data_IF_520736180899
#
_entry.id   IF_520736180899
#
_cell.length_a   1.000
_cell.length_b   1.000
_cell.length_c   1.000
_cell.angle_alpha   90.00
_cell.angle_beta   90.00
_cell.angle_gamma   90.00
#
_symmetry.space_group_name_H-M   'P 1'
#
loop_
_entity.id
_entity.type
_entity.pdbx_description
1 polymer ?
#
# COMPACT_ATOMS: atom_id res chain seq x y z
N UNK A 1 -26.43 -3.15 12.55
CA UNK A 1 -26.50 -1.83 12.69
C UNK A 1 -25.22 -1.29 12.55
N UNK A 2 -24.74 -0.42 11.75
CA UNK A 2 -23.59 -0.06 11.37
C UNK A 2 -23.59 1.50 11.86
N UNK A 3 -22.22 1.89 12.42
CA UNK A 3 -22.50 3.35 13.26
C UNK A 3 -23.00 4.34 12.39
N UNK A 4 -22.55 5.53 12.43
CA UNK A 4 -23.31 6.36 11.43
C UNK A 4 -21.61 7.23 11.41
N UNK A 5 -21.03 8.01 10.15
CA UNK A 5 -20.10 8.28 9.76
C UNK A 5 -19.08 9.25 10.63
N UNK A 6 -20.40 10.12 11.42
CA UNK A 6 -20.22 11.09 12.69
C UNK A 6 -19.15 10.99 13.69
N UNK A 7 -18.57 9.71 13.99
CA UNK A 7 -18.48 9.18 15.91
C UNK A 7 -16.87 9.06 15.46
N UNK A 8 -16.01 9.50 14.33
CA UNK A 8 -14.86 9.58 14.65
C UNK A 8 -14.53 11.06 15.06
N UNK A 9 -14.16 11.06 16.60
CA UNK A 9 -13.67 11.69 17.63
C UNK A 9 -11.80 11.82 17.86
N UNK A 10 -11.87 12.34 16.55
CA UNK A 10 -10.19 12.49 16.38
C UNK A 10 -9.77 13.09 15.02
N UNK A 11 -9.37 14.60 15.50
CA UNK A 11 -9.17 15.68 14.38
C UNK A 11 -8.13 15.03 12.99
N UNK A 12 -8.29 14.71 12.09
CA UNK A 12 -7.23 14.26 11.15
C UNK A 12 -5.83 14.72 11.18
N UNK A 13 -5.16 13.65 11.05
CA UNK A 13 -3.52 13.88 11.55
C UNK A 13 -2.84 13.96 9.97
N UNK A 14 -2.96 15.38 9.67
CA UNK A 14 -2.25 16.49 8.74
C UNK A 14 -0.43 16.11 8.93
N UNK A 15 -0.36 14.64 8.06
CA UNK A 15 0.95 14.73 8.14
C UNK A 15 1.99 13.48 8.06
N UNK A 16 1.43 12.59 6.61
CA UNK A 16 3.12 12.00 6.07
C UNK A 16 2.50 12.08 4.41
N UNK A 17 2.65 12.91 4.11
CA UNK A 17 2.77 13.36 2.25
C UNK A 17 3.29 14.45 2.12
N UNK A 18 4.35 14.50 0.82
CA UNK A 18 5.35 15.21 0.44
C UNK A 18 4.74 16.92 0.67
N UNK A 19 5.03 17.86 0.15
CA UNK A 19 3.91 18.99 -0.07
C UNK A 19 3.38 19.36 -1.55
N UNK A 20 2.22 20.06 -1.65
CA UNK A 20 2.27 20.08 -3.37
C UNK A 20 3.15 20.51 -3.67
N UNK A 21 3.39 20.36 -5.10
CA UNK A 21 4.26 20.76 -6.00
C UNK A 21 4.06 22.43 -6.18
N UNK A 22 3.26 22.85 -5.86
CA UNK A 22 3.00 24.11 -6.48
C UNK A 22 3.52 25.31 -5.31
N UNK A 23 4.22 25.00 -4.15
CA UNK A 23 4.76 26.21 -4.07
C UNK A 23 6.02 27.13 -4.48
N UNK A 24 5.76 28.46 -5.04
CA UNK A 24 6.36 29.16 -5.73
C UNK A 24 7.91 28.79 -4.96
N UNK A 25 9.22 28.59 -5.83
CA UNK A 25 10.02 28.34 -5.28
C UNK A 25 10.84 30.05 -5.99
N UNK A 26 10.72 31.17 -4.73
CA UNK A 26 11.82 32.11 -4.66
C UNK A 26 13.37 31.27 -4.68
N UNK A 27 14.27 31.24 -5.42
CA UNK A 27 15.92 31.07 -4.70
C UNK A 27 16.52 32.42 -5.92
N UNK A 28 17.30 33.08 -4.94
CA UNK A 28 18.39 33.79 -5.71
C UNK A 28 19.25 33.20 -6.16
N UNK A 29 19.76 33.50 -7.57
CA UNK A 29 20.37 33.14 -8.07
C UNK A 29 21.73 32.87 -8.13
N UNK A 30 22.25 31.88 -8.54
CA UNK A 30 23.54 31.14 -8.44
C UNK A 30 23.63 30.09 -7.59
N UNK A 31 23.67 28.57 -8.38
CA UNK A 31 24.71 27.80 -8.75
C UNK A 31 24.11 26.84 -9.89
N UNK A 32 24.90 27.26 -11.03
CA UNK A 32 24.86 26.83 -12.47
C UNK A 32 25.49 25.32 -12.47
N UNK A 33 25.38 24.42 -12.02
CA UNK A 33 26.01 23.37 -12.91
C UNK A 33 24.87 22.37 -12.77
N UNK A 34 24.14 22.46 -14.24
CA UNK A 34 23.56 21.62 -14.95
C UNK A 34 24.06 21.26 -16.51
N UNK A 35 25.02 20.47 -16.18
CA UNK A 35 25.19 19.68 -17.46
C UNK A 35 24.37 19.08 -18.21
N UNK A 36 24.43 20.41 -19.22
CA UNK A 36 23.60 20.04 -20.41
C UNK A 36 24.44 18.60 -21.76
N UNK A 37 23.32 17.80 -21.37
CA UNK A 37 23.96 16.44 -22.02
C UNK A 37 23.70 16.45 -23.40
N UNK A 38 22.73 17.19 -24.02
CA UNK A 38 22.73 17.50 -25.70
C UNK A 38 21.90 16.44 -25.76
N UNK A 39 20.74 16.15 -25.11
CA UNK A 39 19.60 15.42 -25.57
C UNK A 39 18.40 15.93 -26.34
N UNK A 40 18.30 15.77 -27.41
CA UNK A 40 17.55 16.26 -27.80
C UNK A 40 16.27 16.07 -27.48
N UNK A 41 15.37 17.24 -26.83
CA UNK A 41 14.30 16.99 -26.68
C UNK A 41 12.95 16.16 -27.90
N UNK A 42 12.78 15.49 -27.54
CA UNK A 42 12.20 14.77 -28.82
C UNK A 42 10.55 15.79 -28.82
N UNK A 43 9.82 15.97 -30.05
CA UNK A 43 8.58 16.68 -30.25
C UNK A 43 7.89 15.82 -30.38
N UNK A 44 7.11 15.80 -29.35
CA UNK A 44 5.87 15.01 -29.63
C UNK A 44 4.53 15.02 -29.89
N UNK A 45 4.25 15.02 -31.22
CA UNK A 45 2.61 15.44 -31.46
C UNK A 45 1.17 14.77 -30.51
N UNK A 46 1.26 14.73 -29.54
CA UNK A 46 0.19 13.69 -28.75
C UNK A 46 0.51 14.80 -27.55
N UNK A 47 -0.67 16.29 -27.38
CA UNK A 47 -1.42 16.09 -26.26
C UNK A 47 -1.21 14.95 -25.53
N UNK A 48 -1.20 13.94 -24.82
CA UNK A 48 -1.33 12.84 -24.10
C UNK A 48 -3.25 13.00 -23.49
N UNK A 49 -3.77 12.38 -23.74
CA UNK A 49 -5.04 12.21 -23.15
C UNK A 49 -5.67 13.46 -21.91
N UNK A 50 -6.18 14.52 -21.96
CA UNK A 50 -6.53 15.32 -20.69
C UNK A 50 -6.38 14.69 -19.39
N UNK A 51 -5.47 14.92 -18.41
CA UNK A 51 -5.53 14.46 -17.25
C UNK A 51 -6.44 14.27 -16.67
N UNK A 52 -6.84 12.94 -16.23
CA UNK A 52 -8.36 12.34 -15.71
C UNK A 52 -8.35 13.33 -14.43
N UNK A 53 -9.27 13.41 -13.67
CA UNK A 53 -9.67 14.05 -12.26
C UNK A 53 -8.85 13.53 -11.54
N UNK A 54 -8.26 14.44 -10.25
CA UNK A 54 -7.22 14.24 -9.85
C UNK A 54 -7.70 12.72 -8.68
N UNK A 55 -6.79 11.59 -8.57
CA UNK A 55 -7.31 10.13 -7.59
C UNK A 55 -7.51 11.03 -6.57
N UNK A 56 -9.16 10.68 -5.96
CA UNK A 56 -8.99 10.62 -4.34
C UNK A 56 -7.95 10.26 -3.41
N UNK A 57 -7.41 11.03 -2.24
CA UNK A 57 -6.34 10.28 -1.75
C UNK A 57 -6.72 8.95 -1.14
N UNK A 58 -6.66 8.13 -0.78
CA UNK A 58 -6.47 6.88 -0.40
C UNK A 58 -6.61 7.28 1.18
N UNK A 59 -7.71 6.98 2.06
CA UNK A 59 -7.67 7.13 3.15
C UNK A 59 -7.45 5.39 4.12
N UNK A 60 -6.60 6.13 4.83
CA UNK A 60 -6.44 4.77 5.74
C UNK A 60 -6.86 5.00 7.28
N UNK A 61 -7.18 4.44 7.94
CA UNK A 61 -7.36 4.06 9.46
C UNK A 61 -6.24 3.79 9.69
N UNK A 62 -5.65 4.69 11.01
CA UNK A 62 -4.72 3.79 11.79
C UNK A 62 -6.00 2.77 12.87
N UNK A 63 -5.51 1.38 13.09
CA UNK A 63 -6.12 0.69 14.32
C UNK A 63 -4.83 0.59 15.43
N UNK A 64 -5.00 0.42 16.12
CA UNK A 64 -3.84 -0.38 17.48
C UNK A 64 -3.82 -2.21 17.59
N UNK A 65 -2.82 -2.42 16.76
CA UNK A 65 -2.97 -3.92 16.81
C UNK A 65 -3.13 -4.42 18.53
N UNK A 66 -3.72 -5.60 18.56
CA UNK A 66 -3.76 -6.34 19.58
C UNK A 66 -2.27 -7.52 19.99
N UNK A 67 -2.26 -8.57 20.63
CA UNK A 67 -1.35 -9.14 20.90
C UNK A 67 -1.73 -10.38 19.92
N UNK A 68 -1.01 -10.69 19.08
CA UNK A 68 -1.19 -12.07 18.36
C UNK A 68 -2.12 -11.15 16.49
N UNK A 69 -1.99 -10.18 16.92
CA UNK A 69 -2.39 -9.28 15.48
C UNK A 69 -1.81 -9.56 14.14
N UNK A 70 -1.60 -9.51 12.92
CA UNK A 70 -1.11 -9.40 12.06
C UNK A 70 -1.81 -8.41 10.78
N UNK A 71 -1.13 -7.43 10.19
CA UNK A 71 -1.29 -6.85 9.80
C UNK A 71 -0.75 -7.23 8.36
N UNK A 72 -1.52 -7.59 7.80
CA UNK A 72 -1.01 -7.81 5.99
C UNK A 72 -1.74 -7.28 4.78
N UNK A 73 -0.70 -6.92 4.47
CA UNK A 73 -0.38 -6.05 2.73
C UNK A 73 -0.63 -6.75 1.70
N UNK A 74 -1.21 -7.52 1.07
CA UNK A 74 -1.13 -8.16 -0.60
C UNK A 74 -1.96 -7.63 -1.81
N UNK A 75 -1.16 -8.56 -3.07
CA UNK A 75 -1.93 -8.63 -4.23
C UNK A 75 -2.87 -9.08 -4.25
N UNK A 76 -4.26 -8.48 -5.18
CA UNK A 76 -5.63 -9.66 -5.36
C UNK A 76 -4.56 -11.23 -5.74
N UNK A 77 -3.35 -11.28 -6.15
CA UNK A 77 -3.71 -13.27 -6.50
C UNK A 77 -4.02 -13.42 -4.87
N UNK A 78 -3.50 -12.96 -3.39
CA UNK A 78 -3.34 -13.51 -2.48
C UNK A 78 -5.16 -13.10 -1.53
N UNK A 79 -5.68 -11.74 -1.88
CA UNK A 79 -6.56 -10.88 -1.48
C UNK A 79 -7.66 -11.51 -2.24
N UNK A 80 -8.09 -12.11 -2.82
CA UNK A 80 -9.47 -12.28 -3.70
C UNK A 80 -9.29 -14.16 -3.35
N UNK A 81 -8.57 -15.18 -2.80
CA UNK A 81 -8.73 -16.46 -2.31
C UNK A 81 -8.96 -16.05 -0.65
N UNK A 82 -8.63 -14.86 -0.32
CA UNK A 82 -8.85 -14.74 1.31
C UNK A 82 -10.38 -14.93 1.22
N UNK A 83 -10.74 -13.45 0.56
CA UNK A 83 -11.88 -12.93 0.72
C UNK A 83 -13.19 -14.54 0.49
N UNK A 84 -12.61 -15.48 -0.54
CA UNK A 84 -13.65 -15.76 -0.97
C UNK A 84 -13.68 -17.33 -0.22
N UNK A 85 -12.74 -18.08 0.15
CA UNK A 85 -12.66 -19.24 0.62
C UNK A 85 -12.11 -18.87 1.94
N UNK A 86 -13.01 -18.94 3.25
CA UNK A 86 -12.78 -19.34 4.53
C UNK A 86 -11.50 -19.81 5.23
N UNK A 87 -11.64 -20.80 5.04
CA UNK A 87 -10.63 -21.97 5.22
C UNK A 87 -9.09 -21.37 4.85
N UNK A 88 -8.82 -20.47 4.25
CA UNK A 88 -7.70 -20.21 3.85
C UNK A 88 -7.16 -19.11 5.14
N UNK A 89 -7.83 -18.37 5.37
CA UNK A 89 -7.78 -17.03 6.50
C UNK A 89 -8.21 -18.00 7.53
N UNK A 90 -8.35 -19.11 7.91
CA UNK A 90 -8.41 -19.23 9.32
C UNK A 90 -7.22 -20.49 8.99
N UNK A 91 -6.45 -20.88 8.27
CA UNK A 91 -5.31 -21.60 8.13
C UNK A 91 -4.15 -20.33 8.90
N UNK A 92 -4.27 -18.89 8.14
CA UNK A 92 -3.25 -18.45 8.38
C UNK A 92 -3.19 -17.74 9.68
N UNK A 93 -4.46 -17.23 10.17
CA UNK A 93 -4.58 -16.69 11.42
C UNK A 93 -4.21 -17.82 12.37
N UNK A 94 -4.32 -19.02 12.27
CA UNK A 94 -3.92 -20.14 13.12
C UNK A 94 -2.45 -20.03 13.50
N UNK A 95 -1.95 -19.99 12.12
CA UNK A 95 -0.32 -20.18 12.10
C UNK A 95 0.50 -18.93 12.34
N UNK A 96 0.04 -17.94 12.25
CA UNK A 96 0.40 -16.71 12.16
C UNK A 96 -0.14 -15.51 13.66
N UNK A 97 -0.87 -16.28 14.11
CA UNK A 97 -1.39 -15.98 15.75
C UNK A 97 -0.03 -16.16 16.92
N UNK A 98 0.67 -17.34 16.31
CA UNK A 98 1.70 -17.64 17.48
C UNK A 98 3.05 -16.99 17.18
N UNK A 99 3.48 -16.69 18.60
CA UNK A 99 5.17 -15.93 18.22
C UNK A 99 6.53 -17.00 18.50
N UNK A 100 7.05 -16.60 18.14
CA UNK A 100 7.60 -15.41 17.25
C UNK A 100 6.62 -15.48 15.84
N UNK A 101 6.98 -14.32 15.28
CA UNK A 101 6.34 -14.30 13.72
C UNK A 101 7.42 -15.54 13.01
N UNK A 102 6.65 -15.90 11.84
CA UNK A 102 7.37 -16.90 11.14
C UNK A 102 8.41 -16.48 10.37
N UNK A 103 9.31 -17.77 10.18
CA UNK A 103 10.64 -17.31 9.57
C UNK A 103 10.38 -17.35 7.68
N UNK A 104 10.94 -16.47 7.39
CA UNK A 104 10.94 -16.44 5.87
C UNK A 104 10.34 -17.67 4.91
N UNK A 105 10.47 -18.81 5.39
CA UNK A 105 10.37 -20.20 4.44
C UNK A 105 8.83 -20.00 4.79
N UNK A 106 9.16 -19.69 6.19
CA UNK A 106 7.35 -20.45 6.80
C UNK A 106 6.29 -19.22 6.52
N UNK A 107 6.70 -18.40 6.30
CA UNK A 107 6.49 -17.17 5.18
C UNK A 107 5.88 -17.19 3.85
N UNK A 108 6.75 -17.48 3.45
CA UNK A 108 6.37 -17.87 1.82
C UNK A 108 6.14 -19.38 1.78
N UNK A 109 5.78 -20.30 2.44
CA UNK A 109 4.99 -21.33 2.68
C UNK A 109 3.75 -21.31 3.14
N UNK A 110 3.16 -20.24 3.60
CA UNK A 110 1.89 -19.92 3.95
C UNK A 110 1.10 -19.46 3.14
N UNK A 111 1.79 -18.26 2.44
CA UNK A 111 1.57 -17.16 1.52
C UNK A 111 1.55 -17.75 -0.06
N UNK A 112 1.98 -18.83 0.04
CA UNK A 112 1.85 -19.70 -1.09
C UNK A 112 0.74 -21.06 -1.12
N UNK A 113 -0.40 -21.16 0.08
CA UNK A 113 -1.10 -22.17 -0.11
C UNK A 113 -1.95 -22.29 -1.30
N UNK A 114 -2.11 -22.96 -1.94
CA UNK A 114 -2.85 -22.93 -3.56
C UNK A 114 -4.66 -23.03 -3.32
N UNK A 115 -5.42 -22.10 -3.59
CA UNK A 115 -6.60 -22.96 -3.41
C UNK A 115 -6.89 -22.55 -5.07
N UNK A 116 -8.20 -23.73 -5.41
CA UNK A 116 -8.60 -24.01 -6.67
C UNK A 116 -9.19 -22.90 -7.05
N UNK A 117 -8.41 -22.43 -8.55
CA UNK A 117 -9.21 -21.51 -8.85
C UNK A 117 -8.52 -20.29 -8.72
N UNK A 118 -7.21 -20.27 -7.80
CA UNK A 118 -6.58 -18.87 -7.89
C UNK A 118 -5.29 -19.18 -8.13
N UNK A 119 -4.72 -18.76 -9.51
CA UNK A 119 -3.17 -19.17 -9.66
C UNK A 119 -2.38 -17.93 -10.19
N UNK A 120 -3.13 -16.69 -9.44
CA UNK A 120 -2.25 -15.46 -10.13
C UNK A 120 -0.78 -15.08 -9.07
N UNK A 121 -0.20 -14.46 -9.73
CA UNK A 121 1.16 -13.94 -9.10
C UNK A 121 0.78 -13.40 -7.79
N UNK A 122 1.44 -13.63 -6.46
CA UNK A 122 1.35 -13.75 -5.29
C UNK A 122 2.48 -12.44 -4.58
N UNK A 123 2.15 -10.95 -3.97
CA UNK A 123 2.91 -10.11 -3.30
C UNK A 123 2.26 -10.12 -2.07
N UNK A 124 2.84 -10.07 -1.04
CA UNK A 124 2.78 -9.90 0.82
C UNK A 124 3.91 -9.35 1.23
N UNK A 125 3.44 -8.49 1.83
CA UNK A 125 4.02 -7.74 3.27
C UNK A 125 3.14 -8.21 4.62
N UNK A 126 4.17 -8.87 5.44
CA UNK A 126 2.92 -8.73 6.70
C UNK A 126 4.00 -8.67 8.18
N UNK A 127 3.43 -7.46 8.83
CA UNK A 127 4.15 -7.04 10.06
C UNK A 127 3.37 -7.33 11.00
N UNK A 128 4.15 -8.27 12.36
CA UNK A 128 3.33 -8.62 13.10
C UNK A 128 4.08 -7.56 14.71
N UNK A 129 3.07 -7.94 15.68
CA UNK A 129 2.57 -6.73 16.96
C UNK A 129 4.31 -7.90 17.72
N UNK A 130 4.86 -6.91 18.39
CA UNK A 130 6.06 -7.22 18.51
C UNK A 130 6.06 -7.67 20.37
#
# INVERSE_FOLDING_TARGET
>A
MEPDAGDVTGEPVLGFGSAPRDAPRETPEDDRLTMDLGITTSPGPYAGPPAGPPREPFRFRASVARPGDVLLMCTAGLAEPLLSEPGLGELLARRWAARPAPGPGEFLADSGVRVKGYADDRTAAAVWEA
#
